data_IF_939833975027
#
_entry.id   IF_939833975027
#
_cell.length_a   1.000
_cell.length_b   1.000
_cell.length_c   1.000
_cell.angle_alpha   90.00
_cell.angle_beta   90.00
_cell.angle_gamma   90.00
#
_symmetry.space_group_name_H-M   'P 1'
#
loop_
_entity.id
_entity.type
_entity.pdbx_description
1 polymer ?
#
# COMPACT_ATOMS: atom_id res chain seq x y z
N UNK A 1 -51.49 15.22 18.59
CA UNK A 1 -51.23 15.63 20.13
C UNK A 1 -50.30 17.29 20.15
N UNK A 2 -50.54 18.32 19.96
CA UNK A 2 -49.81 19.62 19.56
C UNK A 2 -49.43 20.47 21.08
N UNK A 3 -47.89 20.08 21.30
CA UNK A 3 -47.64 20.80 22.60
C UNK A 3 -46.93 21.69 22.10
N UNK A 4 -47.95 23.00 22.43
CA UNK A 4 -47.05 24.61 22.78
C UNK A 4 -45.94 24.36 23.85
N UNK A 5 -44.80 24.94 23.81
CA UNK A 5 -44.15 25.90 25.02
C UNK A 5 -44.02 27.17 24.57
N UNK A 6 -44.56 28.38 25.45
CA UNK A 6 -44.31 29.64 24.98
C UNK A 6 -42.66 29.94 25.52
N UNK A 7 -41.87 30.95 24.93
CA UNK A 7 -40.51 31.29 25.06
C UNK A 7 -40.49 32.04 26.54
N UNK A 8 -39.42 32.57 26.87
CA UNK A 8 -38.75 34.06 27.45
C UNK A 8 -37.66 34.45 26.49
N UNK A 9 -37.51 35.58 25.90
CA UNK A 9 -36.49 36.13 25.96
C UNK A 9 -35.00 36.38 26.46
N UNK A 10 -34.05 35.89 25.98
CA UNK A 10 -32.84 36.08 26.72
C UNK A 10 -32.63 37.15 26.63
N UNK A 11 -32.00 37.96 26.91
CA UNK A 11 -31.60 39.91 26.66
C UNK A 11 -30.03 40.31 26.34
N UNK A 12 -30.12 40.60 25.42
CA UNK A 12 -28.52 41.25 25.14
C UNK A 12 -28.38 42.00 26.06
N UNK A 13 -26.89 41.68 26.43
CA UNK A 13 -26.17 42.75 27.17
C UNK A 13 -25.04 43.55 26.42
N UNK A 14 -25.15 44.22 25.60
CA UNK A 14 -24.46 45.04 24.97
C UNK A 14 -23.34 45.92 26.34
N UNK A 15 -22.09 45.43 26.07
CA UNK A 15 -21.01 46.30 26.72
C UNK A 15 -20.09 46.72 25.60
N UNK A 16 -20.80 47.92 25.37
CA UNK A 16 -19.37 49.23 24.67
C UNK A 16 -18.26 49.10 25.97
N UNK A 17 -17.27 49.48 25.19
CA UNK A 17 -16.31 50.50 25.72
C UNK A 17 -15.19 50.40 26.74
N UNK A 18 -13.64 50.95 26.39
CA UNK A 18 -12.39 50.43 26.76
C UNK A 18 -11.47 49.26 26.96
N UNK A 19 -10.58 48.77 26.92
CA UNK A 19 -9.30 49.65 26.32
C UNK A 19 -8.85 49.76 24.74
N UNK A 20 -8.58 50.48 24.34
CA UNK A 20 -7.22 50.81 23.37
C UNK A 20 -6.40 51.81 23.97
N UNK A 21 -5.19 51.84 23.87
CA UNK A 21 -3.93 52.01 23.99
C UNK A 21 -3.31 51.23 25.03
N UNK A 22 -2.52 50.14 24.82
CA UNK A 22 -0.98 50.01 25.31
C UNK A 22 0.04 49.71 24.22
N UNK A 23 0.75 50.73 23.88
CA UNK A 23 1.79 50.15 23.40
C UNK A 23 2.08 50.58 21.55
N UNK A 24 1.66 51.45 20.86
CA UNK A 24 2.18 52.38 19.63
C UNK A 24 3.50 52.92 19.92
N UNK A 25 4.62 51.98 20.94
CA UNK A 25 5.70 52.68 21.10
C UNK A 25 6.96 52.17 21.21
N UNK A 26 7.19 51.42 20.09
CA UNK A 26 8.77 51.20 19.36
C UNK A 26 8.56 51.60 17.93
N UNK A 27 8.07 52.30 17.15
CA UNK A 27 9.15 52.93 15.79
C UNK A 27 9.39 54.28 15.85
N UNK A 28 10.35 54.20 15.69
CA UNK A 28 11.43 55.41 15.29
C UNK A 28 12.94 55.77 16.99
N UNK A 29 13.46 54.63 16.76
CA UNK A 29 15.07 54.61 17.20
C UNK A 29 15.77 53.72 16.65
N UNK A 30 15.83 53.45 15.38
CA UNK A 30 16.99 52.46 14.63
C UNK A 30 16.96 53.21 13.25
N UNK A 31 16.92 54.35 13.24
CA UNK A 31 17.90 54.60 11.67
C UNK A 31 19.13 54.52 11.90
N UNK A 32 19.79 53.19 12.36
CA UNK A 32 21.09 52.67 12.21
C UNK A 32 21.27 52.47 11.03
N UNK A 33 22.56 52.20 10.58
CA UNK A 33 23.23 51.84 9.47
C UNK A 33 23.35 50.37 8.84
N UNK A 34 22.34 50.30 7.74
CA UNK A 34 21.83 49.35 7.14
C UNK A 34 23.57 48.30 7.57
N UNK A 35 23.70 47.69 8.47
CA UNK A 35 24.35 46.32 8.09
C UNK A 35 24.18 45.60 7.49
N UNK A 36 24.86 44.77 6.67
CA UNK A 36 24.94 44.32 5.57
C UNK A 36 24.60 42.88 6.27
N UNK A 37 23.41 41.77 6.06
CA UNK A 37 23.34 40.64 6.54
C UNK A 37 23.77 40.14 6.43
N UNK A 38 25.03 39.09 7.28
CA UNK A 38 25.94 38.38 6.43
C UNK A 38 25.38 37.24 6.13
N UNK A 39 25.70 36.43 4.81
CA UNK A 39 25.48 35.67 3.97
C UNK A 39 25.18 34.65 5.38
N UNK A 40 25.52 34.01 6.23
CA UNK A 40 24.87 33.30 7.17
C UNK A 40 23.75 33.58 8.13
N UNK A 41 23.91 34.57 8.09
CA UNK A 41 21.98 35.39 8.68
C UNK A 41 21.01 35.24 7.51
N UNK A 42 21.63 35.52 6.75
CA UNK A 42 20.29 35.18 5.35
C UNK A 42 20.49 34.12 5.55
N UNK A 43 20.88 32.97 5.01
CA UNK A 43 21.08 31.58 5.18
C UNK A 43 20.05 30.97 6.17
N UNK A 44 20.57 31.70 7.74
CA UNK A 44 19.49 31.18 8.33
C UNK A 44 18.08 31.66 8.72
N UNK A 45 17.94 32.64 8.39
CA UNK A 45 16.40 33.56 8.06
C UNK A 45 15.72 32.66 6.60
N UNK A 46 16.53 32.37 5.71
CA UNK A 46 15.63 31.73 4.74
C UNK A 46 15.37 30.07 5.17
N UNK A 47 16.35 29.72 5.90
CA UNK A 47 15.74 28.35 6.38
C UNK A 47 14.72 28.33 7.42
N UNK A 48 14.68 29.39 8.07
CA UNK A 48 13.26 29.33 9.42
C UNK A 48 12.19 29.61 8.22
N UNK A 49 12.45 30.65 7.80
CA UNK A 49 11.03 30.83 6.34
C UNK A 49 10.51 29.60 5.59
N UNK A 50 11.53 28.92 5.32
CA UNK A 50 11.18 27.87 4.66
C UNK A 50 11.14 26.87 5.36
N UNK A 51 11.72 26.32 6.72
CA UNK A 51 11.06 24.99 7.77
C UNK A 51 9.35 25.76 8.59
N UNK A 52 8.97 27.19 8.10
CA UNK A 52 7.57 27.65 8.70
C UNK A 52 6.55 27.39 7.66
N UNK A 53 7.08 27.06 6.39
CA UNK A 53 5.86 26.55 5.23
C UNK A 53 5.88 25.10 5.27
N UNK A 54 6.79 24.04 6.15
CA UNK A 54 6.24 22.74 6.46
C UNK A 54 6.13 22.79 7.91
N UNK A 55 6.33 22.99 8.64
CA UNK A 55 5.36 23.99 9.87
C UNK A 55 3.96 23.79 9.61
N UNK A 56 3.56 24.81 9.06
CA UNK A 56 1.83 25.15 8.47
C UNK A 56 1.16 24.00 7.87
N UNK A 57 1.85 22.98 7.65
CA UNK A 57 1.33 21.63 6.95
C UNK A 57 1.44 20.26 8.11
N UNK A 58 2.54 20.86 8.72
CA UNK A 58 2.17 19.56 9.93
C UNK A 58 1.28 18.96 10.93
N UNK A 59 1.29 17.54 11.09
CA UNK A 59 0.29 17.09 11.78
C UNK A 59 0.15 15.78 10.99
N UNK A 60 -1.24 15.42 11.32
CA UNK A 60 -1.82 13.73 11.62
C UNK A 60 -2.67 14.40 10.60
N UNK A 61 -2.68 13.19 9.56
CA UNK A 61 -4.04 13.42 8.36
C UNK A 61 -4.27 11.95 8.56
N UNK A 62 -5.37 11.50 8.69
CA UNK A 62 -5.86 10.24 8.98
C UNK A 62 -7.42 10.09 7.99
N UNK A 63 -7.42 8.91 7.28
CA UNK A 63 -9.12 8.80 6.60
C UNK A 63 -9.06 7.55 5.82
N UNK A 64 -9.83 6.82 5.27
CA UNK A 64 -10.55 5.96 4.18
C UNK A 64 -9.53 5.87 3.18
N UNK A 65 -9.20 4.56 2.50
CA UNK A 65 -8.84 4.74 1.22
C UNK A 65 -9.60 4.13 0.30
N UNK A 66 -9.82 4.05 -0.83
CA UNK A 66 -10.87 3.51 -1.70
C UNK A 66 -10.10 3.55 -2.97
N UNK A 67 -10.21 2.13 -3.55
CA UNK A 67 -9.47 1.59 -4.83
C UNK A 67 -10.49 2.84 -5.92
N UNK A 68 -9.42 2.98 -7.00
CA UNK A 68 -10.01 3.79 -8.05
C UNK A 68 -10.69 3.11 -9.05
N UNK A 69 -10.51 1.62 -9.23
CA UNK A 69 -11.62 0.97 -9.75
C UNK A 69 -12.70 0.23 -9.79
N UNK A 70 -13.12 0.07 -8.61
CA UNK A 70 -13.87 -0.39 -7.60
C UNK A 70 -14.51 0.35 -6.74
N UNK A 71 -14.09 1.90 -6.41
CA UNK A 71 -14.58 2.44 -5.15
C UNK A 71 -15.14 2.02 -3.83
N UNK A 72 -14.29 0.51 -4.00
CA UNK A 72 -14.57 0.08 -2.30
C UNK A 72 -13.12 0.95 -1.64
N UNK A 73 -13.83 0.33 -0.23
CA UNK A 73 -12.67 0.66 0.79
C UNK A 73 -11.56 -0.51 1.01
N UNK A 74 -10.59 0.07 0.68
CA UNK A 74 -9.29 -0.97 0.71
C UNK A 74 -8.57 -1.01 2.16
N UNK A 75 -8.44 -0.38 2.45
CA UNK A 75 -8.00 0.39 4.28
C UNK A 75 -8.42 1.39 4.57
N UNK A 76 -7.21 1.78 5.58
CA UNK A 76 -7.27 3.36 6.46
C UNK A 76 -5.89 3.71 6.07
N UNK A 77 -5.44 4.90 5.95
CA UNK A 77 -4.31 5.55 5.71
C UNK A 77 -4.02 6.81 6.52
N UNK A 78 -3.00 6.78 7.43
CA UNK A 78 -2.57 7.73 8.73
C UNK A 78 -0.84 8.24 8.05
N UNK A 79 -0.59 9.37 7.37
CA UNK A 79 -0.18 10.36 7.19
C UNK A 79 0.56 11.18 8.38
N UNK A 80 1.38 10.95 9.15
CA UNK A 80 2.32 12.00 9.88
C UNK A 80 3.13 13.01 9.43
N UNK A 81 3.54 14.11 9.27
CA UNK A 81 4.07 14.99 8.42
C UNK A 81 4.63 15.66 8.99
N UNK A 82 5.55 15.86 9.62
CA UNK A 82 6.52 16.63 10.27
C UNK A 82 8.01 17.28 9.79
N UNK A 83 7.78 18.50 10.11
CA UNK A 83 8.84 19.39 9.37
C UNK A 83 10.39 19.49 10.19
N UNK A 84 11.31 18.69 9.30
CA UNK A 84 12.36 18.87 10.25
C UNK A 84 13.55 19.31 9.29
N UNK A 85 15.15 19.62 9.80
CA UNK A 85 16.32 19.89 9.51
C UNK A 85 17.08 19.37 8.97
N UNK A 86 17.61 18.62 8.25
CA UNK A 86 18.56 18.09 7.91
C UNK A 86 20.32 18.51 7.19
N UNK A 87 20.83 17.72 8.09
CA UNK A 87 22.31 18.48 7.83
C UNK A 87 22.84 17.90 6.52
N UNK A 88 23.32 19.00 5.70
CA UNK A 88 23.95 18.69 4.12
C UNK A 88 25.33 18.80 4.27
N UNK A 89 25.92 17.58 4.63
CA UNK A 89 27.58 17.97 4.38
C UNK A 89 28.30 19.10 3.60
N UNK A 90 29.20 19.82 3.63
CA UNK A 90 29.68 20.92 3.00
C UNK A 90 31.09 20.32 2.88
N UNK A 91 31.27 20.67 1.15
CA UNK A 91 32.35 19.94 0.63
C UNK A 91 33.60 21.18 1.00
N UNK A 92 33.49 22.44 1.60
CA UNK A 92 33.71 23.03 1.70
C UNK A 92 34.52 23.76 3.10
N UNK A 93 34.13 22.85 3.89
CA UNK A 93 34.69 23.42 5.75
C UNK A 93 33.58 24.08 6.49
N UNK A 94 32.71 24.56 5.74
CA UNK A 94 31.88 25.41 6.55
C UNK A 94 30.73 25.01 6.96
N UNK A 95 30.30 25.28 7.94
CA UNK A 95 29.28 25.11 9.04
C UNK A 95 27.80 24.46 7.99
N UNK A 96 27.81 23.27 8.32
CA UNK A 96 26.79 22.88 7.80
C UNK A 96 25.26 23.53 8.26
N UNK A 97 25.15 24.17 7.24
CA UNK A 97 23.51 24.80 7.49
C UNK A 97 22.54 23.79 6.61
N UNK A 98 21.32 23.48 7.74
CA UNK A 98 20.49 22.38 7.44
C UNK A 98 19.66 22.68 6.19
N UNK A 99 19.09 21.87 5.82
CA UNK A 99 17.98 22.02 4.52
C UNK A 99 16.93 21.30 4.97
N UNK A 100 15.58 22.33 5.36
CA UNK A 100 14.12 22.20 5.36
C UNK A 100 13.65 20.88 4.98
N UNK A 101 13.21 19.75 5.47
CA UNK A 101 12.96 18.33 4.98
C UNK A 101 11.54 18.37 5.63
N UNK A 102 10.09 17.73 4.60
CA UNK A 102 9.18 17.34 4.89
C UNK A 102 9.65 16.02 5.37
N UNK A 103 9.01 15.33 6.18
CA UNK A 103 9.04 13.61 6.98
C UNK A 103 7.61 13.36 6.73
N UNK A 104 7.47 12.39 5.83
CA UNK A 104 6.52 11.55 6.28
C UNK A 104 6.21 10.40 6.89
N UNK A 105 5.96 10.14 7.97
CA UNK A 105 5.37 8.88 8.27
C UNK A 105 3.84 8.37 7.96
N UNK A 106 4.23 6.89 7.18
CA UNK A 106 3.26 6.66 6.64
C UNK A 106 2.65 4.84 7.40
N UNK A 107 1.16 5.22 8.18
CA UNK A 107 0.78 3.92 8.80
C UNK A 107 -0.61 3.73 7.70
N UNK A 108 -0.38 2.46 7.68
CA UNK A 108 -1.36 2.20 6.63
C UNK A 108 -1.69 0.88 7.33
N UNK A 109 -3.10 0.76 7.30
CA UNK A 109 -4.06 -0.65 7.71
C UNK A 109 -4.91 -0.84 6.74
N UNK A 110 -4.85 -2.22 6.58
CA UNK A 110 -6.05 -3.30 6.06
C UNK A 110 -6.39 -4.41 6.83
N UNK A 111 -4.64 -5.13 7.66
CA UNK A 111 -5.04 -6.19 8.50
C UNK A 111 -4.01 -6.06 9.62
N UNK A 112 -3.21 -5.38 9.24
CA UNK A 112 -1.72 -4.93 10.51
C UNK A 112 -1.73 -3.77 9.91
N UNK A 113 -0.90 -3.17 10.64
CA UNK A 113 -0.05 -1.74 10.95
C UNK A 113 1.00 -1.73 9.94
N UNK A 114 1.29 -1.07 9.20
CA UNK A 114 2.47 -1.37 8.14
C UNK A 114 2.93 0.70 8.85
N UNK A 115 4.29 0.63 9.31
CA UNK A 115 4.78 2.14 9.69
C UNK A 115 5.86 2.28 8.48
N UNK A 116 5.85 3.26 7.39
CA UNK A 116 7.48 3.36 6.92
C UNK A 116 7.43 4.91 7.10
N UNK A 117 8.66 5.36 7.08
CA UNK A 117 9.28 7.14 7.31
C UNK A 117 9.61 7.11 5.88
N UNK A 118 9.42 8.30 5.32
CA UNK A 118 10.05 9.08 4.19
C UNK A 118 10.62 10.38 4.31
N UNK A 119 12.18 10.19 4.45
CA UNK A 119 12.59 11.55 4.64
C UNK A 119 12.69 12.72 3.97
N UNK A 120 11.94 12.27 2.54
CA UNK A 120 11.84 13.88 1.67
C UNK A 120 10.67 13.31 0.60
N UNK A 121 9.84 14.07 1.31
CA UNK A 121 8.72 14.38 0.76
C UNK A 121 8.73 16.12 0.43
N UNK A 122 7.77 16.27 -0.74
CA UNK A 122 7.81 17.42 -1.14
C UNK A 122 6.43 18.09 -1.20
N UNK A 123 5.91 19.38 -1.03
CA UNK A 123 5.22 19.88 -0.38
C UNK A 123 5.64 21.87 -1.25
N UNK A 124 4.54 22.13 -2.51
CA UNK A 124 4.78 23.17 -2.86
C UNK A 124 3.32 24.22 -1.91
N UNK A 125 3.83 25.40 -1.61
CA UNK A 125 3.20 26.40 -0.61
C UNK A 125 1.93 27.06 -1.90
N UNK A 126 2.44 26.96 -3.33
CA UNK A 126 1.71 27.65 -3.66
C UNK A 126 0.40 26.90 -4.69
N UNK A 127 0.87 25.89 -4.39
CA UNK A 127 -0.50 24.54 -5.39
C UNK A 127 -1.18 24.44 -4.51
N UNK A 128 -0.39 24.32 -2.79
CA UNK A 128 -0.52 22.97 -1.85
C UNK A 128 -0.23 21.70 -2.64
N UNK A 129 0.35 21.44 -3.61
CA UNK A 129 0.52 20.16 -4.02
C UNK A 129 1.25 19.13 -3.16
N UNK A 130 1.19 18.00 -2.78
CA UNK A 130 2.12 17.40 -2.07
C UNK A 130 2.20 16.18 -2.71
N UNK A 131 3.55 15.56 -2.71
CA UNK A 131 4.49 14.11 -2.92
C UNK A 131 5.06 13.57 -2.40
N UNK A 132 4.80 12.14 -1.94
CA UNK A 132 6.05 11.22 -1.12
C UNK A 132 5.76 9.76 -1.96
N UNK A 133 6.94 8.96 -1.93
CA UNK A 133 7.42 8.22 -2.23
C UNK A 133 8.36 6.75 -1.84
N UNK A 134 7.13 5.96 -1.51
CA UNK A 134 7.46 4.82 -0.69
C UNK A 134 8.68 3.60 -1.69
N UNK A 135 9.50 3.27 -1.29
CA UNK A 135 10.57 2.50 -1.47
C UNK A 135 10.26 1.19 -0.55
N UNK A 136 9.71 0.50 -0.95
CA UNK A 136 9.88 -1.12 -0.41
C UNK A 136 10.95 -1.85 -1.13
N UNK A 137 11.62 -2.29 -0.13
CA UNK A 137 12.49 -4.00 -0.39
C UNK A 137 12.15 -4.85 -0.27
N UNK A 138 11.52 -5.46 -1.54
CA UNK A 138 11.19 -6.63 -1.67
C UNK A 138 12.53 -8.32 -1.13
N UNK A 139 13.10 -8.10 -1.12
CA UNK A 139 14.28 -8.64 -0.70
C UNK A 139 14.45 -9.11 0.45
N UNK A 140 14.37 -8.19 1.45
CA UNK A 140 14.24 -7.97 3.00
C UNK A 140 13.53 -9.04 3.50
N UNK A 141 12.15 -9.12 2.79
CA UNK A 141 10.93 -10.35 3.32
C UNK A 141 11.32 -11.92 2.86
N UNK A 142 12.67 -11.94 2.61
CA UNK A 142 13.35 -13.50 2.60
C UNK A 142 12.45 -14.71 1.41
N UNK A 143 12.34 -13.94 0.71
CA UNK A 143 11.45 -14.56 -0.83
C UNK A 143 12.16 -14.03 -1.65
N UNK A 144 12.47 -14.93 -2.76
CA UNK A 144 12.45 -14.71 -4.50
C UNK A 144 11.76 -13.58 -4.73
N UNK A 145 11.77 -12.45 -5.37
CA UNK A 145 10.46 -12.23 -6.51
C UNK A 145 10.59 -12.38 -7.89
N UNK A 146 9.26 -12.36 -8.24
CA UNK A 146 9.94 -13.17 -9.75
C UNK A 146 9.59 -11.75 -10.18
N UNK A 147 10.71 -12.22 -11.58
CA UNK A 147 10.85 -10.85 -12.67
C UNK A 147 12.48 -10.28 -12.05
N UNK A 148 12.81 -10.52 -10.69
CA UNK A 148 13.82 -9.73 -10.11
C UNK A 148 13.92 -8.22 -9.63
N UNK A 149 12.56 -7.65 -9.87
CA UNK A 149 12.49 -6.29 -9.36
C UNK A 149 12.97 -6.58 -7.70
N UNK A 150 13.75 -5.91 -7.29
CA UNK A 150 13.88 -5.97 -6.24
C UNK A 150 12.98 -5.03 -5.01
N UNK A 151 13.10 -3.93 -5.88
CA UNK A 151 12.26 -2.77 -4.81
C UNK A 151 10.78 -2.28 -5.61
N UNK A 152 9.88 -2.24 -5.46
CA UNK A 152 8.49 -1.68 -5.49
C UNK A 152 8.37 -0.14 -4.94
N UNK A 153 7.79 1.41 -5.86
CA UNK A 153 7.85 2.48 -5.69
C UNK A 153 6.11 2.41 -5.49
N UNK A 154 5.41 2.90 -4.01
CA UNK A 154 4.24 3.50 -4.27
C UNK A 154 4.60 5.07 -4.17
N UNK A 155 3.56 5.33 -4.97
CA UNK A 155 3.89 7.18 -4.85
C UNK A 155 2.26 7.48 -4.01
N UNK A 156 2.14 8.13 -3.06
CA UNK A 156 1.23 9.65 -3.15
C UNK A 156 1.42 10.55 -3.36
N UNK A 157 0.65 11.12 -4.01
CA UNK A 157 -0.08 12.56 -4.69
C UNK A 157 -1.16 12.78 -3.80
N UNK A 158 -1.45 14.51 -4.04
CA UNK A 158 -2.54 15.08 -3.40
C UNK A 158 -2.22 16.51 -3.00
N UNK A 159 -3.32 17.27 -2.72
CA UNK A 159 -3.39 18.57 -2.11
C UNK A 159 -3.91 18.63 -0.84
N UNK A 160 -2.63 19.48 0.10
CA UNK A 160 -3.29 20.21 1.26
C UNK A 160 -3.41 21.32 1.36
N UNK A 161 -4.90 21.26 1.36
CA UNK A 161 -5.66 22.82 1.73
C UNK A 161 -7.14 22.59 3.11
N UNK A 162 -7.12 23.20 3.26
CA UNK A 162 -7.97 23.47 4.79
C UNK A 162 -7.75 22.56 5.76
N UNK A 163 -6.79 21.80 6.20
CA UNK A 163 -6.83 20.35 6.94
C UNK A 163 -7.14 19.57 6.38
N UNK A 164 -7.26 19.55 5.03
CA UNK A 164 -7.48 18.14 4.37
C UNK A 164 -6.05 17.86 3.51
N UNK A 165 -5.65 16.62 3.24
CA UNK A 165 -4.88 15.99 2.22
C UNK A 165 -5.83 14.88 1.70
N UNK A 166 -5.74 15.56 -0.11
CA UNK A 166 -6.81 14.79 -0.63
C UNK A 166 -5.92 13.87 -1.90
N UNK A 167 -5.99 13.08 -2.04
CA UNK A 167 -5.21 12.69 -4.00
C UNK A 167 -5.49 11.05 -3.86
N UNK A 168 -4.80 10.61 -4.11
CA UNK A 168 -3.95 9.57 -4.92
C UNK A 168 -3.31 8.68 -4.45
N UNK A 169 -2.69 7.37 -3.87
CA UNK A 169 -1.94 6.06 -3.79
C UNK A 169 -2.12 4.98 -4.74
N UNK A 170 -0.89 4.99 -5.10
CA UNK A 170 -0.82 3.71 -6.12
C UNK A 170 0.72 3.21 -6.72
N UNK A 171 0.84 1.92 -7.02
CA UNK A 171 2.29 1.80 -7.55
C UNK A 171 2.60 2.51 -8.89
N UNK A 172 4.10 2.96 -9.29
CA UNK A 172 4.44 3.66 -9.87
C UNK A 172 4.65 2.83 -11.43
N UNK A 173 4.34 3.60 -12.44
CA UNK A 173 3.45 2.69 -13.55
C UNK A 173 1.81 1.55 -13.49
N UNK A 174 1.27 1.03 -12.80
CA UNK A 174 0.53 0.78 -11.91
C UNK A 174 -0.68 1.48 -11.90
N UNK A 175 -1.30 2.05 -12.77
CA UNK A 175 -2.69 2.86 -12.54
C UNK A 175 -3.87 2.27 -12.02
N UNK A 176 -3.92 0.60 -12.33
CA UNK A 176 -5.34 0.11 -11.94
C UNK A 176 -5.24 -0.67 -10.52
N UNK A 177 -4.02 -0.69 -9.80
CA UNK A 177 -3.64 -0.72 -8.17
C UNK A 177 -3.75 0.58 -7.85
N UNK A 178 -4.17 1.68 -7.97
CA UNK A 178 -4.47 3.24 -7.63
C UNK A 178 -5.42 2.81 -6.65
N UNK A 179 -5.57 4.18 -5.84
CA UNK A 179 -6.83 4.33 -4.54
C UNK A 179 -7.00 5.87 -4.47
N UNK A 180 -7.74 6.49 -4.09
CA UNK A 180 -7.98 7.69 -3.87
C UNK A 180 -8.12 8.02 -1.97
N UNK A 181 -7.84 8.66 -1.89
CA UNK A 181 -8.53 9.23 -0.09
C UNK A 181 -8.30 10.70 0.00
N UNK A 182 -8.87 10.70 1.15
CA UNK A 182 -9.51 11.72 2.04
C UNK A 182 -9.43 12.25 3.10
N UNK A 183 -7.76 13.06 3.59
CA UNK A 183 -7.42 12.88 5.09
C UNK A 183 -7.59 14.11 5.56
N UNK A 184 -8.18 13.72 6.78
CA UNK A 184 -8.09 14.80 8.01
C UNK A 184 -7.32 15.23 8.91
N UNK A 185 -6.66 16.42 8.86
CA UNK A 185 -5.62 16.59 9.57
C UNK A 185 -6.40 16.56 11.16
N UNK A 186 -5.82 15.63 12.15
CA UNK A 186 -6.46 15.23 13.43
C UNK A 186 -7.80 14.36 13.43
N UNK A 187 -8.10 13.77 11.96
CA UNK A 187 -9.03 13.22 11.99
C UNK A 187 -9.51 11.52 12.57
N UNK A 188 -10.13 10.76 12.15
CA UNK A 188 -10.35 10.00 13.13
C UNK A 188 -9.42 8.91 13.53
N UNK A 189 -8.43 8.28 14.74
CA UNK A 189 -7.60 7.45 14.69
C UNK A 189 -7.87 5.86 13.77
N UNK A 190 -6.79 5.69 13.14
CA UNK A 190 -6.57 4.32 12.08
C UNK A 190 -7.19 3.33 13.04
N UNK A 191 -7.30 2.88 13.49
CA UNK A 191 -8.14 2.25 14.50
C UNK A 191 -10.04 1.58 14.59
N UNK A 192 -10.14 3.26 14.89
CA UNK A 192 -11.35 3.51 14.38
C UNK A 192 -12.28 3.39 13.50
N UNK A 193 -11.19 3.36 12.07
CA UNK A 193 -11.93 3.72 11.05
C UNK A 193 -12.13 2.45 10.54
N UNK A 194 -11.44 1.12 10.63
CA UNK A 194 -11.70 -0.55 10.20
C UNK A 194 -12.65 -0.77 11.04
N UNK A 195 -13.31 -1.04 12.04
CA UNK A 195 -14.01 -0.93 12.71
C UNK A 195 -15.60 -1.03 12.34
N UNK A 196 -15.71 -0.48 11.32
CA UNK A 196 -16.70 -0.29 10.40
C UNK A 196 -16.73 -0.40 8.78
N UNK A 197 -15.72 -0.64 8.12
CA UNK A 197 -14.86 -1.22 7.00
C UNK A 197 -15.55 -2.51 6.33
N UNK A 198 -16.17 -2.77 5.42
CA UNK A 198 -15.96 -4.33 4.61
C UNK A 198 -14.30 -4.69 4.55
N UNK A 199 -14.35 -5.97 4.80
CA UNK A 199 -13.18 -6.85 4.52
C UNK A 199 -11.83 -6.76 3.05
N UNK A 200 -10.94 -6.25 2.83
CA UNK A 200 -10.39 -5.35 2.41
C UNK A 200 -9.75 -6.40 1.18
N UNK A 201 -9.14 -6.27 -0.13
CA UNK A 201 -8.59 -7.24 -1.01
C UNK A 201 -7.35 -8.08 -0.24
N UNK A 202 -6.84 -7.79 0.47
CA UNK A 202 -5.45 -8.83 1.32
C UNK A 202 -6.36 -9.88 2.19
N UNK A 203 -7.80 -9.71 2.28
CA UNK A 203 -7.87 -10.94 2.85
C UNK A 203 -7.30 -12.30 2.17
N UNK A 204 -6.69 -11.99 0.81
CA UNK A 204 -6.38 -13.27 0.46
C UNK A 204 -4.81 -13.77 0.59
N UNK A 205 -4.33 -13.04 1.71
CA UNK A 205 -3.28 -13.17 2.00
C UNK A 205 -3.26 -14.30 3.18
N UNK A 206 -2.44 -15.26 2.67
CA UNK A 206 -2.66 -16.52 3.97
C UNK A 206 -3.75 -17.32 3.95
N UNK A 207 -4.09 -16.94 2.41
CA UNK A 207 -5.49 -18.17 2.56
C UNK A 207 -5.20 -18.75 1.56
N UNK A 208 -5.79 -20.12 1.84
CA UNK A 208 -5.72 -21.34 1.64
C UNK A 208 -6.95 -21.47 0.61
N UNK A 209 -6.88 -21.73 -1.22
CA UNK A 209 -8.17 -21.63 -1.60
C UNK A 209 -8.82 -22.90 -2.60
N UNK A 210 -9.62 -23.67 -2.68
CA UNK A 210 -9.72 -25.28 -2.37
C UNK A 210 -10.59 -25.15 -4.27
N UNK A 211 -10.41 -25.74 -4.96
CA UNK A 211 -11.57 -26.03 -5.87
C UNK A 211 -11.19 -27.18 -6.57
N UNK A 212 -12.51 -27.92 -7.06
CA UNK A 212 -12.98 -29.15 -7.59
C UNK A 212 -12.64 -29.27 -8.94
N UNK A 213 -12.12 -30.33 -9.48
CA UNK A 213 -11.96 -30.51 -10.80
C UNK A 213 -12.33 -31.65 -11.16
N UNK A 214 -12.28 -32.08 -12.63
CA UNK A 214 -12.00 -33.11 -13.03
C UNK A 214 -11.20 -33.47 -14.03
N UNK A 215 -10.01 -34.66 -14.06
CA UNK A 215 -9.05 -34.64 -15.18
C UNK A 215 -8.83 -35.91 -15.86
N UNK A 216 -8.75 -36.24 -17.32
CA UNK A 216 -8.55 -37.60 -17.66
C UNK A 216 -6.93 -38.48 -17.30
N UNK A 217 -7.16 -39.37 -17.09
CA UNK A 217 -5.72 -40.31 -16.29
C UNK A 217 -5.97 -41.71 -16.86
N UNK A 218 -4.83 -42.06 -17.58
CA UNK A 218 -4.75 -43.57 -17.76
C UNK A 218 -4.68 -44.01 -16.69
N UNK A 219 -5.90 -45.58 -16.68
CA UNK A 219 -5.54 -46.07 -15.85
C UNK A 219 -4.98 -46.99 -15.53
N UNK A 220 -4.31 -47.41 -14.45
CA UNK A 220 -2.53 -48.03 -14.51
C UNK A 220 -2.61 -49.50 -14.83
N UNK A 221 -4.33 -49.96 -14.30
CA UNK A 221 -4.31 -51.46 -14.65
C UNK A 221 -5.13 -51.67 -15.43
N UNK A 222 -5.48 -50.80 -16.60
CA UNK A 222 -6.14 -51.25 -17.45
C UNK A 222 -5.80 -50.28 -18.93
N UNK A 223 -4.99 -49.29 -18.84
CA UNK A 223 -4.14 -48.57 -19.58
C UNK A 223 -5.51 -47.41 -20.60
N UNK A 224 -6.90 -47.54 -19.86
CA UNK A 224 -7.91 -46.96 -20.62
C UNK A 224 -7.88 -45.24 -19.88
N UNK A 225 -8.22 -44.71 -20.41
CA UNK A 225 -8.23 -43.03 -20.06
C UNK A 225 -9.26 -43.08 -19.53
N UNK A 226 -9.54 -42.75 -17.83
CA UNK A 226 -10.52 -42.43 -17.07
C UNK A 226 -10.67 -40.94 -16.92
N UNK A 227 -11.97 -40.50 -16.61
CA UNK A 227 -11.99 -39.21 -15.63
C UNK A 227 -12.34 -39.53 -14.36
N UNK A 228 -11.21 -38.26 -13.75
CA UNK A 228 -11.08 -38.88 -11.93
C UNK A 228 -11.22 -37.55 -11.61
N UNK A 229 -12.21 -37.45 -10.38
CA UNK A 229 -11.88 -36.05 -9.27
C UNK A 229 -10.71 -35.87 -8.90
N UNK A 230 -10.74 -33.96 -9.02
CA UNK A 230 -9.42 -33.94 -8.63
C UNK A 230 -9.60 -32.90 -7.35
N UNK A 231 -8.58 -32.35 -6.83
CA UNK A 231 -8.60 -31.13 -6.09
C UNK A 231 -7.33 -30.30 -6.45
N UNK A 232 -7.38 -28.98 -6.39
CA UNK A 232 -6.51 -27.80 -6.80
C UNK A 232 -6.83 -27.05 -5.31
N UNK A 233 -5.24 -26.80 -4.50
CA UNK A 233 -5.04 -26.25 -3.17
C UNK A 233 -4.31 -25.08 -3.97
N UNK A 234 -4.78 -24.07 -3.71
CA UNK A 234 -3.56 -22.52 -4.16
C UNK A 234 -3.81 -21.68 -2.76
N UNK A 235 -2.38 -21.61 -2.19
CA UNK A 235 -2.26 -21.01 -1.09
C UNK A 235 -1.12 -19.94 -1.77
N UNK A 236 -1.60 -18.39 -1.29
CA UNK A 236 -0.88 -17.23 -1.14
C UNK A 236 -0.14 -17.15 -0.02
N UNK A 237 0.90 -17.13 -0.06
CA UNK A 237 1.77 -16.66 1.09
C UNK A 237 1.54 -15.07 1.62
N UNK A 238 1.81 -15.08 2.88
CA UNK A 238 1.87 -13.71 3.21
C UNK A 238 3.84 -12.95 2.72
N UNK A 239 3.98 -12.17 2.36
CA UNK A 239 4.89 -11.24 2.43
C UNK A 239 5.52 -10.14 3.37
N UNK A 240 4.55 -10.78 4.33
CA UNK A 240 4.90 -9.55 5.12
C UNK A 240 4.19 -8.04 5.29
N UNK A 241 3.83 -7.08 6.29
CA UNK A 241 3.04 -6.07 6.03
C UNK A 241 3.72 -5.35 5.01
N UNK A 242 4.89 -5.15 4.50
CA UNK A 242 5.39 -4.21 3.61
C UNK A 242 5.06 -5.17 2.64
N UNK A 243 5.10 -6.15 2.17
CA UNK A 243 5.04 -6.48 0.63
C UNK A 243 3.68 -7.16 0.60
N UNK A 244 3.21 -7.11 1.48
CA UNK A 244 0.99 -7.00 1.42
C UNK A 244 0.76 -5.30 0.86
N UNK A 245 1.68 -4.72 1.72
CA UNK A 245 1.20 -3.53 1.15
C UNK A 245 1.35 -3.34 -0.32
N UNK A 246 2.22 -3.53 -0.89
CA UNK A 246 2.63 -3.12 -2.52
C UNK A 246 1.97 -3.98 -2.89
N UNK A 247 1.80 -5.11 -2.55
CA UNK A 247 0.96 -6.72 -3.60
C UNK A 247 -0.94 -5.14 -3.49
N UNK A 248 -1.39 -4.77 -2.70
CA UNK A 248 -2.52 -3.63 -3.13
C UNK A 248 -2.36 -2.86 -3.85
N UNK A 249 -1.29 -2.07 -3.94
CA UNK A 249 -1.39 -0.99 -5.28
C UNK A 249 -0.70 -1.54 -6.86
N UNK A 250 -0.18 -2.41 -6.20
CA UNK A 250 0.34 -3.03 -7.78
C UNK A 250 0.10 -4.78 -7.66
N UNK A 251 -1.19 -4.95 -8.08
CA UNK A 251 -2.09 -5.76 -8.11
C UNK A 251 -1.27 -6.99 -9.12
N UNK A 252 -1.06 -6.50 -10.33
CA UNK A 252 -0.56 -7.28 -11.65
C UNK A 252 0.90 -7.74 -11.61
N UNK A 253 1.40 -7.37 -10.84
CA UNK A 253 2.75 -8.22 -10.53
C UNK A 253 2.82 -9.36 -10.51
N UNK A 254 4.21 -10.17 -10.96
CA UNK A 254 4.24 -11.46 -10.65
C UNK A 254 4.06 -12.01 -9.07
N UNK A 255 3.73 -13.24 -8.55
CA UNK A 255 3.94 -13.21 -7.08
C UNK A 255 4.02 -15.10 -7.32
N UNK A 256 4.27 -15.30 -5.68
CA UNK A 256 4.49 -16.26 -5.91
C UNK A 256 3.09 -17.19 -4.85
N UNK A 257 3.20 -18.14 -5.20
CA UNK A 257 2.24 -19.16 -5.00
C UNK A 257 2.58 -20.84 -4.85
N UNK A 258 1.91 -21.59 -3.43
CA UNK A 258 1.94 -22.93 -3.12
C UNK A 258 1.28 -23.55 -3.72
N UNK A 259 0.86 -24.53 -4.59
CA UNK A 259 -0.06 -25.40 -5.41
C UNK A 259 0.31 -27.09 -4.76
N UNK A 260 -0.92 -27.52 -4.19
CA UNK A 260 -1.06 -28.81 -4.67
C UNK A 260 -2.23 -29.29 -5.03
N UNK A 261 -2.06 -30.25 -6.13
CA UNK A 261 -2.74 -31.49 -6.61
C UNK A 261 -3.27 -32.47 -6.29
N UNK A 262 -4.29 -32.72 -5.96
CA UNK A 262 -4.66 -34.55 -5.15
C UNK A 262 -5.14 -34.87 -6.33
N UNK A 263 -4.35 -35.65 -6.52
CA UNK A 263 -5.04 -37.29 -7.74
C UNK A 263 -5.70 -38.36 -7.09
N UNK A 264 -7.20 -38.13 -6.86
CA UNK A 264 -7.98 -39.03 -5.86
C UNK A 264 -7.36 -38.95 -4.60
N UNK A 265 -7.72 -40.03 -3.70
CA UNK A 265 -6.88 -40.04 -2.00
C UNK A 265 -6.00 -40.66 -2.19
N UNK A 266 -5.05 -40.82 -3.05
CA UNK A 266 -3.82 -41.66 -2.66
C UNK A 266 -2.36 -40.82 -3.36
N UNK A 267 -2.66 -39.72 -4.29
CA UNK A 267 -1.46 -39.07 -4.72
C UNK A 267 -1.92 -37.62 -4.72
N UNK A 268 -1.11 -36.33 -4.07
CA UNK A 268 -0.47 -35.53 -3.51
C UNK A 268 0.53 -34.97 -4.37
N UNK A 269 0.26 -34.13 -4.43
CA UNK A 269 1.70 -33.58 -5.96
C UNK A 269 1.43 -31.92 -5.18
N UNK A 270 2.55 -31.51 -4.27
CA UNK A 270 3.37 -29.85 -3.77
C UNK A 270 3.90 -29.21 -5.05
N UNK A 271 3.76 -27.72 -5.20
CA UNK A 271 4.73 -26.72 -5.92
C UNK A 271 4.87 -25.61 -5.16
N UNK A 272 5.95 -25.68 -4.40
CA UNK A 272 6.32 -24.76 -3.91
C UNK A 272 7.07 -23.30 -4.47
N UNK A 273 6.38 -21.96 -3.89
CA UNK A 273 7.27 -20.68 -4.78
C UNK A 273 6.72 -20.76 -6.39
N UNK A 274 5.54 -21.42 -6.58
CA UNK A 274 5.22 -21.29 -8.15
C UNK A 274 4.84 -19.68 -8.90
N UNK A 275 5.09 -19.10 -9.99
CA UNK A 275 4.48 -17.76 -10.19
C UNK A 275 3.20 -17.91 -10.73
N UNK A 276 2.84 -17.25 -9.98
CA UNK A 276 1.83 -16.33 -10.22
C UNK A 276 1.50 -15.24 -11.13
N UNK A 277 0.64 -15.20 -12.63
CA UNK A 277 0.80 -13.81 -13.18
C UNK A 277 -0.80 -13.32 -12.84
N UNK A 278 -0.89 -12.60 -12.29
CA UNK A 278 -2.41 -11.95 -12.35
C UNK A 278 -2.89 -10.79 -13.55
N UNK A 279 -1.44 -10.51 -14.20
CA UNK A 279 -2.04 -9.93 -15.58
C UNK A 279 -2.59 -10.38 -16.73
N UNK A 280 -2.27 -12.12 -16.67
CA UNK A 280 -2.37 -13.21 -17.58
C UNK A 280 -3.25 -13.88 -17.30
N UNK A 281 -3.47 -14.16 -15.99
CA UNK A 281 -4.32 -14.95 -15.32
C UNK A 281 -4.10 -16.33 -15.37
N UNK A 282 -1.83 -16.58 -15.01
CA UNK A 282 -2.04 -18.02 -15.08
C UNK A 282 -1.05 -18.40 -14.54
N UNK A 283 -1.33 -19.58 -13.48
CA UNK A 283 0.36 -20.26 -12.72
C UNK A 283 0.90 -21.14 -13.68
N UNK A 284 2.12 -21.03 -13.58
CA UNK A 284 3.65 -21.60 -14.36
C UNK A 284 4.86 -22.06 -13.30
N UNK A 285 4.84 -23.41 -13.23
CA UNK A 285 5.65 -23.46 -12.52
C UNK A 285 6.66 -25.31 -12.48
N UNK A 286 7.29 -25.63 -11.47
CA UNK A 286 8.04 -26.74 -12.07
C UNK A 286 8.52 -27.41 -10.21
N UNK A 287 8.25 -28.88 -9.85
CA UNK A 287 9.22 -28.92 -8.58
C UNK A 287 9.36 -30.13 -9.28
N UNK A 288 11.04 -30.57 -8.63
CA UNK A 288 11.69 -31.83 -8.44
C UNK A 288 11.57 -32.51 -7.52
N UNK A 289 10.65 -34.05 -7.96
CA UNK A 289 10.34 -34.90 -6.81
C UNK A 289 11.40 -35.99 -6.83
N UNK A 290 12.66 -36.36 -5.60
CA UNK A 290 12.82 -37.39 -5.57
C UNK A 290 12.22 -39.04 -4.79
N UNK A 291 12.07 -39.66 -5.59
CA UNK A 291 11.66 -41.09 -4.96
C UNK A 291 12.26 -42.27 -5.20
N UNK A 292 11.71 -43.20 -4.70
CA UNK A 292 12.81 -44.66 -4.76
C UNK A 292 13.21 -44.93 -5.99
N UNK A 293 12.47 -44.64 -7.18
CA UNK A 293 12.41 -44.82 -8.25
C UNK A 293 13.38 -43.53 -9.16
N UNK A 294 13.75 -42.84 -8.54
CA UNK A 294 14.75 -41.67 -8.77
C UNK A 294 14.09 -40.44 -8.80
N UNK A 295 14.76 -39.23 -9.64
CA UNK A 295 14.29 -38.01 -9.97
C UNK A 295 13.74 -37.94 -10.81
N UNK A 296 12.42 -37.16 -10.94
CA UNK A 296 12.07 -36.84 -12.24
C UNK A 296 11.23 -34.81 -11.58
N UNK A 297 10.86 -34.22 -12.75
CA UNK A 297 10.24 -33.25 -12.57
C UNK A 297 9.15 -33.07 -12.84
N UNK A 298 7.73 -32.44 -11.95
CA UNK A 298 6.89 -31.91 -12.59
C UNK A 298 6.70 -30.65 -12.67
N UNK A 299 5.29 -30.49 -13.73
CA UNK A 299 5.37 -28.86 -13.84
C UNK A 299 3.89 -28.51 -14.28
N UNK A 300 3.05 -27.85 -13.73
CA UNK A 300 2.05 -27.38 -13.94
C UNK A 300 1.40 -26.25 -14.78
N UNK A 301 0.46 -25.98 -15.21
CA UNK A 301 0.54 -24.85 -15.81
C UNK A 301 -1.18 -24.49 -15.88
N UNK A 302 -1.63 -23.30 -15.37
CA UNK A 302 -2.54 -23.08 -14.93
C UNK A 302 -3.17 -21.76 -15.92
N UNK A 303 -4.31 -22.21 -16.93
CA UNK A 303 -5.01 -20.79 -17.60
C UNK A 303 -6.37 -20.44 -17.30
N UNK A 304 -6.56 -18.76 -16.80
CA UNK A 304 -7.93 -18.13 -16.52
C UNK A 304 -7.73 -18.03 -14.92
N UNK A 305 -6.85 -18.57 -13.92
CA UNK A 305 -6.54 -18.72 -13.42
C UNK A 305 -6.78 -16.96 -12.23
N UNK A 306 -7.86 -16.76 -11.49
CA UNK A 306 -7.43 -15.54 -10.64
C UNK A 306 -7.72 -15.69 -9.09
N UNK A 307 -6.57 -15.75 -8.28
CA UNK A 307 -6.65 -15.36 -6.74
C UNK A 307 -7.87 -14.69 -6.07
N UNK A 308 -7.87 -13.88 -6.04
CA UNK A 308 -9.02 -12.80 -5.73
C UNK A 308 -10.69 -13.04 -6.45
N UNK A 309 -10.62 -13.22 -7.41
CA UNK A 309 -12.13 -13.23 -7.66
C UNK A 309 -12.29 -13.99 -8.70
N UNK A 310 -11.59 -15.80 -8.65
CA UNK A 310 -12.32 -16.57 -9.54
C UNK A 310 -14.17 -17.01 -9.29
N UNK A 311 -14.26 -16.72 -10.43
CA UNK A 311 -15.87 -16.44 -10.95
C UNK A 311 -16.22 -17.45 -12.14
N UNK A 312 -14.96 -17.57 -13.27
CA UNK A 312 -14.96 -18.88 -14.06
C UNK A 312 -14.32 -19.96 -13.99
N UNK A 313 -14.79 -21.12 -14.41
CA UNK A 313 -13.55 -21.73 -14.63
C UNK A 313 -12.31 -21.71 -15.37
N UNK A 314 -11.85 -22.65 -14.54
CA UNK A 314 -10.17 -22.60 -15.33
C UNK A 314 -9.80 -23.96 -15.43
N UNK A 315 -8.54 -24.10 -16.27
CA UNK A 315 -7.84 -25.39 -17.40
C UNK A 315 -6.60 -25.29 -16.22
N UNK A 316 -6.00 -26.39 -16.12
CA UNK A 316 -4.76 -26.73 -15.65
C UNK A 316 -4.21 -28.05 -16.78
N UNK A 317 -3.09 -27.98 -17.00
CA UNK A 317 -1.97 -28.89 -17.92
C UNK A 317 -1.01 -29.23 -16.36
N UNK A 318 -0.58 -30.49 -16.21
CA UNK A 318 0.24 -31.19 -15.15
C UNK A 318 0.65 -32.21 -16.16
N UNK A 319 2.55 -32.19 -15.63
CA UNK A 319 2.98 -33.44 -16.95
C UNK A 319 4.09 -33.88 -15.89
N UNK A 320 5.05 -34.44 -16.51
CA UNK A 320 6.19 -34.28 -16.02
C UNK A 320 7.72 -35.30 -16.99
N UNK A 321 8.63 -34.84 -16.04
CA UNK A 321 9.20 -35.40 -17.30
C UNK A 321 9.28 -37.24 -18.05
N UNK A 322 8.49 -37.49 -16.92
CA UNK A 322 8.66 -39.12 -16.91
C UNK A 322 6.46 -39.64 -17.66
N UNK A 323 5.92 -38.62 -17.49
CA UNK A 323 4.48 -38.90 -17.93
C UNK A 323 3.74 -37.87 -18.79
N UNK A 324 2.93 -38.47 -20.03
CA UNK A 324 2.38 -37.39 -20.85
C UNK A 324 1.32 -36.09 -19.82
N UNK A 325 1.07 -35.20 -20.76
CA UNK A 325 -0.21 -34.43 -20.34
C UNK A 325 -1.10 -34.60 -19.79
N UNK A 326 -1.43 -34.43 -18.55
CA UNK A 326 -2.80 -34.26 -18.11
C UNK A 326 -4.01 -33.45 -17.71
N UNK A 327 -4.55 -32.97 -18.36
CA UNK A 327 -5.65 -31.96 -18.52
C UNK A 327 -6.44 -31.91 -17.59
N UNK A 328 -6.83 -31.02 -17.02
CA UNK A 328 -7.60 -30.77 -15.66
C UNK A 328 -8.68 -29.43 -15.31
N UNK A 329 -9.89 -29.39 -15.69
CA UNK A 329 -10.90 -28.16 -15.48
C UNK A 329 -11.30 -27.98 -13.94
N UNK A 330 -11.07 -26.90 -13.27
CA UNK A 330 -11.43 -26.91 -11.92
C UNK A 330 -12.85 -25.94 -12.36
N UNK A 331 -13.72 -25.32 -11.24
CA UNK A 331 -14.84 -24.81 -10.68
C UNK A 331 -14.35 -23.88 -10.24
N UNK A 332 -14.80 -22.73 -9.67
CA UNK A 332 -14.72 -21.47 -8.97
C UNK A 332 -14.79 -22.02 -7.68
#
# INVERSE_FOLDING_TARGET
>A
MKLKIKGSPMKIVTTKTLAALLASAVAVALVGCGKDKSIEQYQRERLQENLAVYESVAGTYTGAVYSTATNKSIGALQLDLSAETTSVASSTGELPIGAPVLVTNVSFRDQSILNIRIDSSFYDQSSGAYNATVVVDRQTVGQPTPGGDKTAQVVIKGFIRNGHLTGTIGALNNPRGSAKFDLVLNGTPLDQIRKGAPKGPLDTVGVTKQYSGRGTMPDSRTGKSTRRSMTLQVNKPSQGPAGDFVDIFNPDILKFVNVSVEFSEAVSISFINIVWNPANRTIDGSNTINSTSGTYTVFIQCNGFEFTQQSEPFHCDYWSSRSPVISMDFQP
#
